data_IF_837230470568
#
_entry.id   IF_837230470568
#
_cell.length_a   1.000
_cell.length_b   1.000
_cell.length_c   1.000
_cell.angle_alpha   90.00
_cell.angle_beta   90.00
_cell.angle_gamma   90.00
#
_symmetry.space_group_name_H-M   'P 1'
#
loop_
_entity.id
_entity.type
_entity.pdbx_description
1 polymer ?
#
# COMPACT_ATOMS: atom_id res chain seq x y z
N UNK A 1 0.31 -3.63 -1.60
CA UNK A 1 0.82 -3.34 -1.60
C UNK A 1 2.77 -3.39 -2.46
N UNK A 2 3.38 -2.33 -2.11
CA UNK A 2 4.65 -2.40 -3.14
C UNK A 2 5.07 -0.41 -2.64
N UNK A 3 6.15 -0.40 -3.56
CA UNK A 3 7.14 0.71 -3.60
C UNK A 3 5.62 1.70 -4.16
N UNK A 4 6.77 2.97 -4.35
CA UNK A 4 6.24 4.07 -4.97
C UNK A 4 5.65 4.04 -6.80
N UNK A 5 4.86 4.30 -6.93
CA UNK A 5 4.71 4.69 -8.64
C UNK A 5 4.30 2.74 -8.68
N UNK A 6 3.91 1.59 -8.00
CA UNK A 6 3.77 0.42 -8.30
C UNK A 6 2.02 0.46 -8.88
N UNK A 7 1.48 0.97 -8.37
CA UNK A 7 0.01 1.53 -8.70
C UNK A 7 -0.79 0.98 -7.63
N UNK A 8 -0.96 0.99 -6.52
CA UNK A 8 -1.53 0.86 -5.39
C UNK A 8 -2.94 1.70 -5.11
N UNK A 9 -2.70 2.84 -5.10
CA UNK A 9 -3.68 3.71 -5.06
C UNK A 9 -5.12 3.26 -6.31
N UNK A 10 -3.92 3.56 -7.59
CA UNK A 10 -4.93 3.29 -9.12
C UNK A 10 -5.79 1.77 -8.49
N UNK A 11 -5.47 1.13 -8.46
CA UNK A 11 -5.53 -0.82 -8.50
C UNK A 11 -6.75 -0.77 -6.83
N UNK A 12 -5.96 -0.07 -6.09
CA UNK A 12 -6.95 -0.12 -5.06
C UNK A 12 -8.66 0.31 -5.16
N UNK A 13 -8.37 1.81 -5.69
CA UNK A 13 -10.00 2.28 -6.08
C UNK A 13 -10.72 1.64 -7.03
N UNK A 14 -10.15 1.03 -8.22
CA UNK A 14 -10.52 -0.06 -9.06
C UNK A 14 -11.39 -1.31 -8.32
N UNK A 15 -10.29 -2.05 -7.29
CA UNK A 15 -10.76 -3.12 -6.76
C UNK A 15 -12.19 -2.65 -5.85
N UNK A 16 -12.36 -1.51 -5.31
CA UNK A 16 -13.07 -0.78 -4.42
C UNK A 16 -14.38 -0.52 -5.57
N UNK A 17 -14.64 0.16 -6.60
CA UNK A 17 -15.23 0.18 -7.24
C UNK A 17 -16.21 -1.24 -8.00
N UNK A 18 -15.20 -2.31 -8.23
CA UNK A 18 -15.73 -3.49 -8.48
C UNK A 18 -16.14 -4.41 -7.22
N UNK A 19 -16.20 -4.09 -6.31
CA UNK A 19 -16.88 -4.86 -5.07
C UNK A 19 -17.93 -4.07 -4.08
N UNK A 20 -17.75 -2.75 -4.46
CA UNK A 20 -18.70 -1.92 -3.75
C UNK A 20 -18.09 -1.58 -2.37
N UNK A 21 -16.47 -2.19 -1.86
CA UNK A 21 -15.95 -1.90 -0.48
C UNK A 21 -15.09 -0.70 -0.49
N UNK A 22 -15.17 0.02 0.62
CA UNK A 22 -14.90 1.31 1.01
C UNK A 22 -12.97 0.86 1.04
N UNK A 23 -12.48 2.00 0.23
CA UNK A 23 -10.92 2.31 -0.10
C UNK A 23 -10.44 2.94 0.68
N UNK A 24 -9.09 2.69 1.51
CA UNK A 24 -8.45 3.77 2.38
C UNK A 24 -7.06 3.79 1.85
N UNK A 25 -6.64 5.14 1.76
CA UNK A 25 -5.39 5.67 1.41
C UNK A 25 -4.46 5.34 3.14
N UNK A 26 -3.36 4.54 2.97
CA UNK A 26 -2.44 5.00 3.99
C UNK A 26 -1.96 6.18 4.58
N UNK A 27 -1.78 6.62 3.26
CA UNK A 27 -0.75 8.10 3.36
C UNK A 27 -1.62 9.10 4.01
N UNK A 28 -3.27 8.85 4.28
CA UNK A 28 -4.62 9.94 4.71
C UNK A 28 -4.23 9.73 6.05
N UNK A 29 -3.39 8.58 7.27
CA UNK A 29 -3.35 8.22 8.37
C UNK A 29 -2.00 8.63 9.09
N UNK A 30 -1.03 9.28 8.13
CA UNK A 30 -0.02 9.90 8.68
C UNK A 30 -0.36 11.21 9.52
N UNK A 31 0.21 11.71 10.63
CA UNK A 31 0.20 12.28 11.57
C UNK A 31 0.85 13.57 10.67
N UNK A 32 0.28 14.96 11.37
CA UNK A 32 0.85 16.26 10.29
C UNK A 32 2.29 16.26 10.59
N UNK A 33 2.83 15.94 11.65
CA UNK A 33 4.65 15.85 11.85
C UNK A 33 5.48 14.97 10.75
N UNK A 34 4.29 14.02 10.39
CA UNK A 34 5.18 13.25 9.61
C UNK A 34 4.61 13.59 7.76
N UNK A 35 3.47 14.08 7.67
CA UNK A 35 3.59 14.43 6.59
C UNK A 35 4.53 15.75 6.20
N UNK A 36 4.54 16.32 7.61
CA UNK A 36 5.60 17.90 6.78
C UNK A 36 6.92 17.42 6.71
N UNK A 37 7.19 16.51 7.66
CA UNK A 37 8.63 15.60 7.42
C UNK A 37 8.79 14.69 5.79
N UNK A 38 8.09 13.94 5.23
CA UNK A 38 7.79 14.00 4.15
C UNK A 38 7.95 14.61 3.08
N UNK A 39 6.62 16.02 3.37
CA UNK A 39 6.74 17.24 2.30
C UNK A 39 8.61 18.00 2.49
N UNK A 40 8.98 17.50 3.53
CA UNK A 40 10.44 18.27 3.47
C UNK A 40 11.40 16.84 2.87
N UNK A 41 11.13 16.25 2.21
CA UNK A 41 12.33 15.30 1.14
C UNK A 41 12.60 14.06 2.63
N UNK A 42 12.25 14.22 3.95
CA UNK A 42 13.46 13.33 4.86
C UNK A 42 12.33 12.14 5.20
N UNK A 43 12.72 10.82 4.81
CA UNK A 43 12.47 9.47 5.09
C UNK A 43 11.83 9.32 6.93
N UNK A 44 10.70 8.33 6.74
CA UNK A 44 10.33 8.64 8.06
C UNK A 44 11.11 7.38 8.66
N UNK A 45 11.53 7.01 10.10
CA UNK A 45 12.38 6.38 10.67
C UNK A 45 11.06 5.45 11.21
N UNK A 46 11.73 4.44 11.71
CA UNK A 46 10.80 3.27 12.25
C UNK A 46 10.12 3.78 13.48
N UNK A 47 10.61 4.60 13.93
CA UNK A 47 9.47 5.10 15.31
C UNK A 47 8.46 6.55 14.69
N UNK A 48 8.94 6.97 13.75
CA UNK A 48 7.83 7.63 12.99
C UNK A 48 6.34 6.73 12.55
N UNK A 49 7.19 5.43 11.92
CA UNK A 49 5.83 4.80 11.47
C UNK A 49 5.15 4.04 12.55
N UNK A 50 5.96 3.77 13.86
CA UNK A 50 4.87 3.43 15.30
C UNK A 50 3.69 3.63 14.69
N UNK A 51 3.47 4.37 15.28
CA UNK A 51 1.95 4.82 15.54
C UNK A 51 1.14 5.30 14.03
N UNK A 52 1.66 5.30 13.36
CA UNK A 52 0.88 4.86 12.18
C UNK A 52 0.41 4.33 11.81
N UNK A 53 1.01 2.83 11.72
CA UNK A 53 0.90 1.50 11.76
C UNK A 53 -0.22 1.33 12.81
N UNK A 54 0.03 1.95 13.91
CA UNK A 54 -1.52 1.45 14.67
C UNK A 54 -2.11 2.15 14.96
N UNK A 55 -2.28 3.47 14.19
CA UNK A 55 -3.80 3.99 13.61
C UNK A 55 -4.61 3.01 12.56
N UNK A 56 -3.72 2.44 11.21
CA UNK A 56 -4.02 1.57 10.63
C UNK A 56 -4.57 0.03 10.96
N UNK A 57 -3.87 -0.22 12.22
CA UNK A 57 -4.59 -1.78 12.60
C UNK A 57 -5.76 -1.22 13.76
N UNK A 58 -6.26 -0.21 14.19
CA UNK A 58 -6.97 0.63 14.55
C UNK A 58 -8.40 0.50 13.32
N UNK A 59 -7.92 1.35 12.31
CA UNK A 59 -9.00 1.46 11.25
C UNK A 59 -9.56 -0.08 10.68
N UNK A 60 -8.60 -1.02 11.22
CA UNK A 60 -8.67 -2.20 10.43
C UNK A 60 -9.52 -3.53 11.50
N UNK A 61 -8.96 -3.41 12.30
CA UNK A 61 -10.02 -3.67 13.91
C UNK A 61 -11.58 -3.46 13.45
N UNK A 62 -11.64 -1.91 13.51
CA UNK A 62 -12.78 -1.28 13.41
C UNK A 62 -13.70 -1.76 11.77
N UNK A 63 -12.76 -1.93 10.76
CA UNK A 63 -13.85 -3.04 9.94
C UNK A 63 -14.10 -3.84 10.37
N UNK A 64 -13.20 -4.89 10.46
CA UNK A 64 -13.43 -6.53 10.82
C UNK A 64 -14.34 -6.53 11.93
N UNK A 65 -14.45 -5.49 13.27
CA UNK A 65 -15.74 -5.57 14.13
C UNK A 65 -17.14 -5.13 13.33
N UNK A 66 -17.06 -4.46 12.58
CA UNK A 66 -18.25 -4.22 11.64
C UNK A 66 -18.97 -5.12 10.77
N UNK A 67 -18.22 -6.41 10.56
CA UNK A 67 -18.26 -7.44 9.02
C UNK A 67 -18.13 -6.71 8.07
N UNK A 68 -17.73 -5.55 8.00
CA UNK A 68 -17.24 -5.10 6.81
C UNK A 68 -16.04 -5.75 5.48
N UNK A 69 -15.83 -4.81 4.95
CA UNK A 69 -14.75 -4.85 4.03
C UNK A 69 -14.43 -3.45 3.84
N UNK A 70 -13.10 -3.74 3.49
CA UNK A 70 -12.48 -2.67 2.93
C UNK A 70 -10.92 -2.89 2.20
N UNK A 71 -10.11 -2.03 1.22
CA UNK A 71 -9.14 -2.42 0.54
C UNK A 71 -8.18 -1.02 1.24
N UNK A 72 -7.04 -1.58 1.67
CA UNK A 72 -6.20 -0.42 1.81
C UNK A 72 -4.99 -0.20 0.69
N UNK A 73 -4.92 0.67 -0.16
CA UNK A 73 -3.34 1.03 -0.03
C UNK A 73 -2.56 1.45 0.93
N UNK A 74 -1.75 0.78 1.11
CA UNK A 74 0.14 0.63 2.09
C UNK A 74 1.34 0.07 1.32
N UNK A 75 1.82 1.12 1.50
CA UNK A 75 3.34 0.60 1.18
C UNK A 75 3.93 -0.64 2.13
N UNK A 76 3.69 -1.23 3.27
CA UNK A 76 3.80 -2.35 3.83
C UNK A 76 5.13 -3.23 3.50
N UNK A 77 6.26 -2.32 3.66
CA UNK A 77 7.61 -3.03 2.81
C UNK A 77 8.41 -3.68 3.68
N UNK A 78 8.50 -3.70 4.87
CA UNK A 78 8.91 -4.23 6.37
C UNK A 78 7.93 -6.05 6.34
N UNK A 79 8.03 -7.07 6.94
CA UNK A 79 7.61 -7.74 7.14
C UNK A 79 7.31 -7.48 9.00
N UNK A 80 7.61 -6.39 9.30
CA UNK A 80 7.55 -6.00 10.93
C UNK A 80 6.30 -5.54 10.56
N UNK A 81 6.18 -4.11 9.49
CA UNK A 81 5.18 -2.97 9.24
C UNK A 81 3.87 -3.90 8.44
N UNK A 82 4.06 -5.31 8.23
CA UNK A 82 2.69 -6.28 7.48
C UNK A 82 2.02 -7.12 9.02
N UNK A 83 3.05 -7.11 9.81
CA UNK A 83 2.57 -7.91 11.19
C UNK A 83 1.64 -6.98 12.38
N UNK A 84 2.37 -5.62 12.21
CA UNK A 84 1.93 -4.85 13.12
C UNK A 84 0.71 -4.49 12.26
N UNK A 85 -0.08 -4.58 11.21
CA UNK A 85 -1.11 -4.22 10.49
C UNK A 85 -1.92 -5.20 10.90
N UNK A 86 -2.00 -6.29 11.20
CA UNK A 86 -2.91 -7.74 11.43
C UNK A 86 -3.46 -7.43 12.94
N UNK A 87 -4.69 -6.79 13.08
CA UNK A 87 -5.18 -7.03 14.84
C UNK A 87 -4.67 -8.23 15.27
N UNK A 88 -4.49 -8.28 16.70
CA UNK A 88 -4.06 -9.34 17.36
C UNK A 88 -5.22 -11.01 17.76
N UNK A 89 -6.75 -10.38 17.31
CA UNK A 89 -7.78 -10.89 17.46
C UNK A 89 -8.35 -10.82 16.49
N UNK A 90 -7.77 -10.88 15.66
CA UNK A 90 -8.31 -10.88 13.62
C UNK A 90 -8.71 -12.15 13.59
N UNK A 91 -9.64 -12.78 12.89
CA UNK A 91 -9.54 -14.00 12.45
C UNK A 91 -8.61 -14.86 11.52
N UNK A 92 -7.90 -15.81 11.20
CA UNK A 92 -7.32 -16.13 10.28
C UNK A 92 -7.75 -15.82 8.54
N UNK A 93 -6.78 -15.25 7.93
CA UNK A 93 -7.15 -14.62 6.44
C UNK A 93 -8.31 -13.56 6.33
N UNK A 94 -8.66 -12.70 7.91
CA UNK A 94 -9.25 -11.86 7.51
C UNK A 94 -8.71 -10.44 7.44
N UNK A 95 -7.17 -10.36 7.12
CA UNK A 95 -6.33 -9.68 6.69
C UNK A 95 -5.29 -10.43 5.35
N UNK A 96 -6.04 -9.43 4.20
CA UNK A 96 -5.13 -10.50 2.92
C UNK A 96 -4.47 -9.33 2.23
N UNK A 97 -2.87 -9.86 1.99
CA UNK A 97 -1.80 -8.71 1.24
C UNK A 97 -1.71 -8.97 -0.11
N UNK A 98 -1.71 -7.88 -0.68
CA UNK A 98 -1.37 -8.20 -2.08
C UNK A 98 -0.54 -7.60 -2.69
N UNK A 99 0.49 -7.78 -3.43
CA UNK A 99 2.10 -7.50 -3.62
C UNK A 99 2.01 -6.82 -5.59
N UNK A 100 2.32 -5.73 -5.52
CA UNK A 100 2.28 -5.32 -7.08
C UNK A 100 4.01 -5.46 -7.31
N UNK A 101 4.37 -6.18 -7.67
CA UNK A 101 5.78 -6.43 -7.84
C UNK A 101 5.79 -5.89 -9.61
N UNK A 102 6.86 -4.57 -9.99
CA UNK A 102 6.64 -4.01 -10.88
C UNK A 102 8.52 -3.79 -11.01
N UNK A 103 8.93 -4.00 -12.35
CA UNK A 103 10.41 -3.53 -12.59
C UNK A 103 10.77 -2.26 -12.12
N UNK A 104 11.96 -2.02 -12.07
CA UNK A 104 12.59 -0.78 -11.25
C UNK A 104 12.49 -0.19 -12.63
N UNK A 105 12.90 -0.32 -13.96
CA UNK A 105 12.35 0.92 -15.25
C UNK A 105 11.01 1.00 -15.47
N UNK A 106 10.37 0.40 -15.32
CA UNK A 106 9.06 0.90 -15.09
C UNK A 106 8.86 1.87 -14.19
N UNK A 107 9.04 1.70 -12.92
CA UNK A 107 8.54 2.25 -11.35
C UNK A 107 9.29 4.14 -11.95
N UNK A 108 10.64 3.92 -12.65
CA UNK A 108 11.33 5.25 -13.05
C UNK A 108 10.50 5.86 -13.80
N UNK A 109 9.95 5.06 -14.98
CA UNK A 109 9.14 6.48 -15.88
C UNK A 109 7.96 6.62 -15.45
N UNK A 110 7.11 5.75 -14.72
CA UNK A 110 5.96 6.02 -14.02
C UNK A 110 6.62 7.51 -12.87
N UNK A 111 7.47 7.65 -12.01
CA UNK A 111 7.31 8.39 -11.86
C UNK A 111 8.05 9.71 -11.95
N UNK A 112 8.85 9.70 -13.12
CA UNK A 112 9.16 11.08 -14.50
C UNK A 112 7.94 11.17 -14.73
N UNK A 113 7.28 10.65 -15.14
CA UNK A 113 5.65 11.05 -15.78
C UNK A 113 4.83 11.96 -15.20
N UNK A 114 5.15 11.47 -13.23
CA UNK A 114 4.51 12.05 -12.16
C UNK A 114 4.85 13.42 -11.52
N UNK A 115 6.15 13.60 -11.83
CA UNK A 115 7.37 14.58 -11.68
C UNK A 115 6.68 15.65 -12.96
N UNK A 116 6.54 15.40 -13.71
CA UNK A 116 5.82 16.30 -15.23
C UNK A 116 4.35 16.88 -14.91
N UNK A 117 3.63 16.11 -14.43
CA UNK A 117 2.48 16.44 -13.65
C UNK A 117 1.97 17.18 -12.95
N UNK A 118 2.96 16.70 -11.78
CA UNK A 118 2.48 17.41 -10.03
C UNK A 118 3.93 17.48 -9.59
N UNK A 119 3.99 18.82 -9.58
CA UNK A 119 4.74 19.57 -8.74
C UNK A 119 5.50 19.08 -7.22
N UNK A 120 4.85 17.54 -6.66
CA UNK A 120 5.29 17.35 -5.29
C UNK A 120 5.78 15.41 -5.83
N UNK A 121 5.97 15.34 -4.87
CA UNK A 121 6.81 14.02 -3.86
C UNK A 121 7.51 13.32 -4.81
N UNK A 122 8.38 12.49 -4.54
CA UNK A 122 9.39 11.50 -4.59
C UNK A 122 10.20 11.20 -6.14
N UNK A 123 10.95 12.06 -6.02
CA UNK A 123 12.19 12.18 -6.53
C UNK A 123 13.00 10.87 -6.35
N UNK A 124 14.10 10.21 -7.21
CA UNK A 124 14.93 8.62 -7.39
C UNK A 124 15.27 8.11 -6.22
N UNK A 125 15.29 9.22 -5.58
CA UNK A 125 16.30 8.91 -3.89
C UNK A 125 15.12 8.17 -2.99
N UNK A 126 13.87 8.07 -3.20
CA UNK A 126 12.93 7.60 -2.54
C UNK A 126 12.32 6.25 -2.62
N UNK A 127 12.61 6.07 -4.44
CA UNK A 127 12.57 4.87 -4.63
C UNK A 127 13.62 3.98 -4.45
N UNK A 128 14.79 4.72 -4.00
CA UNK A 128 15.64 3.49 -3.79
C UNK A 128 15.67 3.07 -3.03
N UNK A 129 15.70 4.25 -1.58
CA UNK A 129 15.15 3.88 -0.55
C UNK A 129 14.38 2.86 -0.33
N UNK A 130 13.05 2.88 -1.02
CA UNK A 130 11.94 1.94 -0.45
C UNK A 130 12.35 0.50 -1.31
N UNK A 131 13.02 0.18 -2.36
CA UNK A 131 13.56 -0.49 -2.81
C UNK A 131 14.25 -1.87 -2.03
N UNK A 132 15.42 -0.73 -1.11
CA UNK A 132 16.61 -1.24 -0.32
C UNK A 132 15.57 -1.72 0.70
N UNK A 133 14.77 -0.68 1.38
CA UNK A 133 13.50 -1.32 2.14
C UNK A 133 12.88 -2.40 2.22
N UNK A 134 12.02 -3.06 0.58
CA UNK A 134 11.32 -3.89 0.69
C UNK A 134 11.94 -5.32 1.27
N UNK A 135 11.21 -6.10 1.62
CA UNK A 135 10.85 -7.23 2.12
C UNK A 135 9.92 -8.07 1.44
N UNK A 136 10.11 -8.52 0.27
CA UNK A 136 9.51 -9.39 -0.46
C UNK A 136 8.88 -9.90 0.34
N UNK A 137 7.27 -10.06 0.77
CA UNK A 137 6.34 -10.99 1.21
C UNK A 137 6.30 -12.57 0.55
N UNK A 138 6.37 -13.57 1.24
CA UNK A 138 6.12 -14.60 1.13
C UNK A 138 4.20 -14.98 1.41
N UNK A 139 4.02 -14.53 1.86
CA UNK A 139 2.24 -15.37 1.96
C UNK A 139 1.17 -13.70 1.77
N UNK A 140 1.99 -13.31 0.11
CA UNK A 140 0.57 -12.19 -0.51
C UNK A 140 0.20 -12.98 -1.69
N UNK A 141 -0.92 -12.49 -2.31
CA UNK A 141 -0.60 -12.73 -3.73
C UNK A 141 0.30 -11.58 -4.16
N UNK A 142 0.95 -12.19 -5.35
CA UNK A 142 1.60 -11.41 -6.58
C UNK A 142 1.45 -11.36 -7.53
N UNK A 143 1.51 -10.28 -7.85
CA UNK A 143 0.74 -9.39 -8.87
C UNK A 143 1.95 -8.63 -9.92
N UNK A 144 2.11 -9.25 -10.90
CA UNK A 144 2.43 -8.54 -12.08
C UNK A 144 2.07 -6.69 -12.15
N UNK A 145 2.41 -5.70 -11.79
CA UNK A 145 2.02 -4.99 -12.16
C UNK A 145 2.10 -3.97 -13.40
N UNK A 146 2.88 -4.07 -14.29
CA UNK A 146 2.51 -3.79 -15.25
C UNK A 146 1.80 -4.33 -16.44
N UNK A 147 0.60 -5.29 -15.79
CA UNK A 147 -0.47 -5.76 -16.01
C UNK A 147 -1.73 -4.43 -16.48
N UNK A 148 -2.52 -4.84 -17.14
CA UNK A 148 -3.45 -4.12 -17.02
C UNK A 148 -4.36 -3.52 -16.39
N UNK A 149 -4.56 -2.77 -15.15
CA UNK A 149 -5.67 -2.67 -14.01
C UNK A 149 -7.05 -3.53 -14.10
N UNK A 150 -7.76 -3.20 -15.27
CA UNK A 150 -8.73 -4.57 -15.14
C UNK A 150 -8.27 -6.27 -15.31
N UNK A 151 -7.26 -6.74 -15.40
CA UNK A 151 -6.78 -7.72 -15.47
C UNK A 151 -6.41 -8.33 -13.98
N UNK A 152 -5.92 -7.35 -13.20
CA UNK A 152 -5.26 -7.23 -11.75
C UNK A 152 -6.39 -7.81 -11.20
N UNK A 153 -7.36 -6.19 -11.25
CA UNK A 153 -8.56 -6.94 -10.64
C UNK A 153 -9.57 -7.71 -10.40
N UNK A 154 -9.47 -8.71 -11.68
CA UNK A 154 -10.08 -10.00 -12.21
C UNK A 154 -8.92 -10.81 -11.15
N UNK A 155 -7.31 -11.04 -11.66
CA UNK A 155 -6.75 -11.87 -10.59
C UNK A 155 -7.54 -12.08 -9.24
N UNK A 156 -7.48 -10.75 -8.41
CA UNK A 156 -7.46 -10.70 -7.12
C UNK A 156 -8.98 -11.06 -6.55
N UNK A 157 -9.98 -10.83 -7.88
CA UNK A 157 -11.67 -11.57 -7.50
C UNK A 157 -11.59 -12.84 -7.38
N UNK A 158 -10.79 -13.78 -8.38
CA UNK A 158 -10.44 -15.05 -8.91
C UNK A 158 -9.85 -15.37 -7.13
N UNK A 159 -8.75 -15.29 -7.09
CA UNK A 159 -8.05 -15.60 -6.08
C UNK A 159 -8.69 -15.57 -4.68
N UNK A 160 -9.42 -14.67 -4.28
CA UNK A 160 -9.93 -14.41 -3.18
C UNK A 160 -11.82 -14.54 -3.15
N UNK A 161 -12.15 -15.05 -4.00
CA UNK A 161 -13.96 -15.26 -4.33
C UNK A 161 -14.66 -13.94 -3.77
N UNK A 162 -14.19 -12.62 -4.05
CA UNK A 162 -15.15 -11.61 -3.82
C UNK A 162 -15.90 -10.62 -5.14
#
# INVERSE_FOLDING_TARGET
>A
MGVAAAGKTHIGKKLAAATGWTFYDADDYHSAKNKAKMHAGHGLTDADRRRWIASLRQLIAGVIARRGHGILACSALKQSYRDGLVPPKAPRGAVRFVYLDVPRAVLEKRLEKRVQTHSHFAGPSLLDSQLATLEKPLDALWLDGTRPPRKLVETMRGAYQI
#
